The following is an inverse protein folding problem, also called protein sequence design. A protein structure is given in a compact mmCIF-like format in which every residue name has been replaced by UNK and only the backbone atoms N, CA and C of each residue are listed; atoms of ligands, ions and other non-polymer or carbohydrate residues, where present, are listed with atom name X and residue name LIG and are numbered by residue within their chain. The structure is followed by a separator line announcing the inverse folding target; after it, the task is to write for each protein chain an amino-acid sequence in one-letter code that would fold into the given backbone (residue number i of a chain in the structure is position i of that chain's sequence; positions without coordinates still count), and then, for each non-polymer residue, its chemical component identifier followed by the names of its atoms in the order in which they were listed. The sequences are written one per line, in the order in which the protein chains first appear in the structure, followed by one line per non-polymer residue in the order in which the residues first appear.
data_IF_956602788309
#
_entry.id   IF_956602788309
#
_cell.length_a   1.000
_cell.length_b   1.000
_cell.length_c   1.000
_cell.angle_alpha   90.00
_cell.angle_beta   90.00
_cell.angle_gamma   90.00
#
_symmetry.space_group_name_H-M   'P 1'
#
loop_
_entity.id
_entity.type
_entity.pdbx_description
1 polymer ?
#
# COMPACT_ATOMS: atom_id res chain seq x y z
N UNK A 1 -26.10 -11.08 8.07
CA UNK A 1 -25.19 -9.18 8.92
C UNK A 1 -26.16 -8.19 7.62
N UNK A 2 -26.62 -7.41 7.90
CA UNK A 2 -27.42 -6.29 7.21
C UNK A 2 -25.89 -5.56 6.74
N UNK A 3 -25.89 -5.31 5.40
CA UNK A 3 -24.90 -4.15 5.03
C UNK A 3 -24.78 -2.84 5.83
N UNK A 4 -23.42 -2.66 6.49
CA UNK A 4 -23.46 -1.11 7.44
C UNK A 4 -24.27 -0.24 6.13
N UNK A 5 -24.94 0.57 6.50
CA UNK A 5 -25.75 1.56 5.99
C UNK A 5 -24.75 2.78 5.19
N UNK A 6 -23.83 2.29 4.48
CA UNK A 6 -22.90 3.52 3.88
C UNK A 6 -23.58 4.85 4.13
N UNK A 7 -22.96 6.12 4.40
CA UNK A 7 -23.10 7.78 4.57
C UNK A 7 -23.65 8.25 3.16
N UNK A 8 -22.74 7.81 2.14
CA UNK A 8 -23.23 8.22 0.77
C UNK A 8 -23.84 6.99 -0.11
N UNK A 9 -24.27 7.29 -1.23
CA UNK A 9 -25.26 6.95 -2.13
C UNK A 9 -24.97 7.13 -3.74
N UNK A 10 -25.29 6.84 -4.32
CA UNK A 10 -24.82 5.30 -4.27
C UNK A 10 -23.08 4.71 -4.20
N UNK A 11 -23.37 3.39 -3.74
CA UNK A 11 -22.15 2.56 -2.86
C UNK A 11 -22.28 1.79 -3.67
N UNK A 12 -21.12 0.95 -4.40
CA UNK A 12 -20.93 -0.15 -4.33
C UNK A 12 -19.23 -0.84 -3.75
N UNK A 13 -19.11 -2.30 -3.28
CA UNK A 13 -18.15 -2.90 -3.12
C UNK A 13 -17.53 -3.77 -4.68
N UNK A 14 -16.49 -3.68 -5.19
CA UNK A 14 -15.63 -4.77 -6.04
C UNK A 14 -14.77 -5.67 -4.93
N UNK A 15 -15.43 -6.45 -4.70
CA UNK A 15 -14.23 -7.82 -4.69
C UNK A 15 -13.22 -8.72 -5.56
N UNK A 16 -12.05 -8.61 -5.18
CA UNK A 16 -11.25 -9.74 -5.75
C UNK A 16 -10.62 -10.50 -4.70
N UNK A 17 -10.05 -11.63 -5.11
CA UNK A 17 -9.48 -12.77 -5.04
C UNK A 17 -8.04 -12.61 -5.05
N UNK A 18 -7.12 -13.21 -4.28
CA UNK A 18 -5.15 -12.93 -4.70
C UNK A 18 -5.00 -12.78 -6.00
N UNK A 19 -5.64 -13.45 -6.92
CA UNK A 19 -4.97 -13.87 -8.10
C UNK A 19 -5.68 -12.96 -9.42
N UNK A 20 -6.64 -12.14 -8.17
CA UNK A 20 -6.98 -10.15 -8.78
C UNK A 20 -8.26 -10.84 -9.83
N UNK A 21 -8.91 -11.72 -9.70
CA UNK A 21 -10.49 -12.41 -10.21
C UNK A 21 -11.30 -11.64 -9.55
N UNK A 22 -12.28 -10.84 -10.32
CA UNK A 22 -13.25 -10.32 -9.65
C UNK A 22 -14.29 -10.92 -9.34
N UNK A 23 -15.37 -10.71 -7.95
CA UNK A 23 -16.14 -11.23 -7.46
C UNK A 23 -17.60 -10.89 -8.77
N UNK A 24 -17.95 -12.27 -9.52
CA UNK A 24 -18.86 -11.51 -10.44
C UNK A 24 -19.80 -10.51 -10.38
N UNK A 25 -20.78 -11.01 -9.32
CA UNK A 25 -21.97 -10.52 -8.50
C UNK A 25 -22.00 -9.18 -8.41
N UNK A 26 -20.51 -8.78 -7.89
CA UNK A 26 -20.56 -7.27 -7.34
C UNK A 26 -20.42 -6.41 -8.66
N UNK A 27 -19.14 -6.84 -9.16
CA UNK A 27 -18.75 -6.32 -10.72
C UNK A 27 -19.84 -5.99 -11.32
N UNK A 28 -21.03 -7.27 -11.72
CA UNK A 28 -21.66 -6.74 -12.96
C UNK A 28 -22.63 -5.58 -11.89
N UNK A 29 -23.06 -5.68 -10.87
CA UNK A 29 -24.06 -4.67 -10.04
C UNK A 29 -23.56 -3.27 -10.27
N UNK A 30 -21.83 -3.24 -10.22
CA UNK A 30 -21.50 -1.74 -10.27
C UNK A 30 -21.66 -1.73 -11.85
N UNK A 31 -21.54 -2.50 -13.00
CA UNK A 31 -21.46 -1.84 -14.00
C UNK A 31 -23.16 -1.41 -14.68
N UNK A 32 -24.01 -2.51 -14.01
CA UNK A 32 -25.28 -2.22 -14.43
C UNK A 32 -25.53 -0.58 -13.24
N UNK A 33 -25.37 -0.47 -12.31
CA UNK A 33 -25.71 0.57 -11.21
C UNK A 33 -25.26 1.88 -11.77
N UNK A 34 -24.08 2.12 -12.42
CA UNK A 34 -23.28 3.06 -12.77
C UNK A 34 -24.46 3.84 -13.96
N UNK A 35 -24.85 3.03 -14.85
CA UNK A 35 -25.61 3.23 -15.86
C UNK A 35 -26.95 3.67 -15.50
N UNK A 36 -27.24 2.98 -14.39
CA UNK A 36 -28.79 2.97 -14.14
C UNK A 36 -29.22 4.50 -13.09
N UNK A 37 -28.02 4.80 -12.45
CA UNK A 37 -27.92 5.62 -11.68
C UNK A 37 -27.38 7.30 -11.99
N UNK A 38 -27.30 7.21 -13.63
CA UNK A 38 -26.41 8.26 -14.24
C UNK A 38 -25.67 8.68 -13.67
N UNK A 39 -24.42 7.70 -13.19
CA UNK A 39 -23.42 8.52 -12.22
C UNK A 39 -22.10 8.94 -13.59
N UNK A 40 -21.86 10.15 -13.48
CA UNK A 40 -20.95 11.01 -14.03
C UNK A 40 -19.58 10.73 -13.43
N UNK A 41 -19.49 10.92 -12.17
CA UNK A 41 -17.63 11.02 -11.51
C UNK A 41 -18.30 9.61 -10.42
N UNK A 42 -16.94 8.56 -10.91
CA UNK A 42 -16.89 7.50 -10.03
C UNK A 42 -15.83 7.67 -9.31
N UNK A 43 -15.80 7.53 -7.90
CA UNK A 43 -14.67 7.88 -7.38
C UNK A 43 -14.29 6.19 -7.26
N UNK A 44 -13.39 5.52 -7.21
CA UNK A 44 -12.83 4.34 -6.59
C UNK A 44 -11.67 4.05 -5.91
N UNK A 45 -12.16 3.94 -4.70
CA UNK A 45 -10.94 3.90 -3.48
C UNK A 45 -10.40 2.37 -2.75
N UNK A 46 -9.77 1.87 -3.24
CA UNK A 46 -8.76 0.87 -3.05
C UNK A 46 -7.71 1.74 -1.60
N UNK A 47 -8.03 1.02 -0.73
CA UNK A 47 -7.39 0.79 0.65
C UNK A 47 -6.45 -0.40 0.95
N UNK A 48 -5.37 0.43 1.38
CA UNK A 48 -3.95 -1.01 1.75
C UNK A 48 -4.18 -2.40 2.78
N UNK A 49 -5.39 -2.23 3.40
CA UNK A 49 -5.54 -3.37 4.06
C UNK A 49 -7.19 -3.68 4.74
N UNK A 50 -7.72 -4.84 4.35
CA UNK A 50 -8.95 -5.11 3.98
C UNK A 50 -9.02 -6.71 5.76
N UNK A 51 -8.36 -6.54 6.48
CA UNK A 51 -8.29 -7.31 7.52
C UNK A 51 -9.35 -7.87 7.87
N UNK A 52 -10.32 -7.12 8.02
CA UNK A 52 -11.80 -7.60 7.90
C UNK A 52 -12.95 -6.78 6.93
N UNK A 53 -13.83 -7.54 6.40
CA UNK A 53 -14.40 -6.35 5.68
C UNK A 53 -15.39 -4.99 6.37
N UNK A 54 -15.64 -5.38 7.82
CA UNK A 54 -16.64 -4.46 8.53
C UNK A 54 -15.72 -3.23 8.58
N UNK A 55 -14.24 -3.59 8.85
CA UNK A 55 -13.13 -2.63 8.95
C UNK A 55 -12.92 -1.49 7.99
N UNK A 56 -12.93 -2.42 6.73
CA UNK A 56 -12.73 -1.89 5.34
C UNK A 56 -13.99 -0.65 4.67
N UNK A 57 -15.01 -1.58 5.38
CA UNK A 57 -16.46 -0.70 4.63
C UNK A 57 -16.11 0.85 5.39
N UNK A 58 -16.30 0.73 7.06
CA UNK A 58 -16.24 1.84 7.69
C UNK A 58 -14.81 2.88 7.29
N UNK A 59 -13.79 2.32 6.99
CA UNK A 59 -12.84 3.41 6.33
C UNK A 59 -13.36 4.14 4.88
N UNK A 60 -13.76 3.60 3.88
CA UNK A 60 -14.28 3.82 2.96
C UNK A 60 -15.99 5.16 3.33
N UNK A 61 -16.75 4.84 4.13
CA UNK A 61 -17.43 5.61 4.56
C UNK A 61 -17.20 6.67 5.07
N UNK A 62 -16.38 6.69 5.92
CA UNK A 62 -15.39 7.94 6.48
C UNK A 62 -14.45 8.52 5.94
N UNK A 63 -14.20 7.94 4.69
CA UNK A 63 -13.30 8.85 3.45
C UNK A 63 -14.14 9.55 3.06
N UNK A 64 -15.65 8.73 2.33
CA UNK A 64 -16.47 9.58 1.14
C UNK A 64 -17.00 10.26 2.10
N UNK A 65 -17.52 10.01 3.52
CA UNK A 65 -18.44 11.06 3.82
C UNK A 65 -18.44 12.29 3.85
N UNK A 66 -17.63 13.33 3.35
CA UNK A 66 -17.50 14.55 3.33
C UNK A 66 -17.66 14.68 1.88
N UNK A 67 -17.56 13.85 1.09
CA UNK A 67 -17.81 13.96 -0.40
C UNK A 67 -19.07 14.80 -1.57
N UNK A 68 -20.38 14.49 -0.39
CA UNK A 68 -21.19 14.80 -0.81
C UNK A 68 -21.33 16.73 -0.68
N UNK A 69 -21.39 16.93 0.76
CA UNK A 69 -21.54 18.66 0.93
C UNK A 69 -20.53 18.92 0.26
N UNK A 70 -19.07 18.82 -0.06
CA UNK A 70 -18.20 19.39 -1.11
C UNK A 70 -18.10 19.36 -2.51
N UNK A 71 -18.75 18.34 -2.80
CA UNK A 71 -19.57 18.69 -4.51
C UNK A 71 -20.84 18.20 -4.73
N UNK A 72 -22.07 18.90 -4.46
CA UNK A 72 -23.64 18.50 -4.31
C UNK A 72 -24.14 18.82 -5.71
N UNK A 73 -23.44 19.14 -6.19
CA UNK A 73 -24.14 19.45 -7.74
C UNK A 73 -23.67 17.94 -8.64
N UNK A 74 -22.63 17.42 -8.39
CA UNK A 74 -21.82 16.48 -8.73
C UNK A 74 -22.74 15.38 -8.96
N UNK A 75 -22.94 14.41 -9.81
CA UNK A 75 -23.24 13.57 -9.82
C UNK A 75 -22.58 11.87 -9.75
N UNK A 76 -21.68 11.99 -8.43
CA UNK A 76 -20.76 11.12 -8.05
C UNK A 76 -21.23 9.48 -7.59
N UNK A 77 -20.83 8.72 -8.11
CA UNK A 77 -20.72 7.07 -7.03
C UNK A 77 -19.69 6.69 -6.68
N UNK A 78 -19.76 6.16 -5.60
CA UNK A 78 -18.45 5.47 -4.55
C UNK A 78 -18.23 4.34 -5.07
N UNK A 79 -17.34 3.31 -4.91
CA UNK A 79 -17.05 2.13 -5.00
C UNK A 79 -16.07 1.92 -4.06
N UNK A 80 -15.91 1.22 -3.06
CA UNK A 80 -15.07 0.40 -2.50
C UNK A 80 -14.13 -0.67 -3.36
N UNK A 81 -12.48 -1.15 -2.97
CA UNK A 81 -12.02 -2.27 -3.38
C UNK A 81 -11.65 -3.04 -2.14
N UNK A 82 -12.25 -3.99 -2.59
CA UNK A 82 -11.97 -4.93 -1.39
C UNK A 82 -11.14 -6.46 -1.89
N UNK A 83 -10.07 -6.44 -1.56
CA UNK A 83 -8.86 -7.45 -1.70
C UNK A 83 -8.21 -8.01 -0.59
N UNK A 84 -7.67 -9.27 -0.98
CA UNK A 84 -7.28 -9.73 0.31
C UNK A 84 -5.77 -9.26 0.58
N UNK A 85 -5.78 -8.00 1.67
CA UNK A 85 -5.09 -7.19 2.48
C UNK A 85 -5.26 -7.36 3.97
N UNK A 86 -3.91 -7.37 4.83
CA UNK A 86 -3.86 -7.73 5.97
C UNK A 86 -3.26 -6.52 6.59
N UNK A 87 -3.12 -6.06 7.92
CA UNK A 87 -2.49 -5.23 8.92
C UNK A 87 -1.62 -6.03 10.24
N UNK A 88 -0.75 -5.95 10.29
CA UNK A 88 -0.63 -6.35 11.98
C UNK A 88 -1.35 -5.46 13.30
N UNK A 89 -2.11 -5.93 13.65
CA UNK A 89 -3.03 -5.58 14.94
C UNK A 89 -1.94 -4.10 15.77
N UNK A 90 -1.09 -4.59 15.84
CA UNK A 90 -0.29 -3.60 16.89
C UNK A 90 0.23 -1.86 15.96
N UNK A 91 -0.45 -2.28 14.96
CA UNK A 91 0.02 -0.61 14.11
C UNK A 91 -1.32 0.37 14.42
N UNK A 92 -1.15 1.26 15.16
CA UNK A 92 -2.36 1.96 15.48
C UNK A 92 -3.00 2.75 14.30
N UNK A 93 -4.06 2.76 14.12
CA UNK A 93 -4.70 3.58 12.86
C UNK A 93 -6.02 4.66 13.72
N UNK A 94 -5.40 6.24 13.36
CA UNK A 94 -5.97 7.30 14.32
C UNK A 94 -7.85 7.34 13.60
N UNK A 95 -8.23 7.85 14.64
CA UNK A 95 -9.82 8.07 14.64
C UNK A 95 -10.20 6.35 14.75
N UNK A 96 -10.00 5.53 14.60
CA UNK A 96 -10.50 4.24 14.76
C UNK A 96 -10.29 3.67 16.38
N UNK A 97 -11.22 2.77 17.17
CA UNK A 97 -11.03 2.35 18.32
C UNK A 97 -9.95 1.10 18.21
N UNK A 98 -9.01 1.21 19.03
CA UNK A 98 -8.47 -0.52 19.42
C UNK A 98 -9.48 -1.03 20.03
N UNK A 99 -9.17 -2.13 19.11
CA UNK A 99 -9.81 -3.50 19.71
C UNK A 99 -9.44 -3.88 20.93
N UNK A 100 -10.10 -3.24 21.91
CA UNK A 100 -9.96 -3.77 22.96
C UNK A 100 -8.87 -2.77 23.96
N UNK A 101 -8.96 -2.22 25.29
CA UNK A 101 -8.49 -1.41 25.84
C UNK A 101 -7.31 -2.16 26.55
N UNK A 102 -6.38 -3.05 25.58
CA UNK A 102 -5.36 -4.32 25.96
C UNK A 102 -4.19 -3.58 25.68
N UNK A 103 -2.75 -3.63 26.78
CA UNK A 103 -1.33 -3.74 26.90
C UNK A 103 -1.02 -3.52 25.29
N UNK A 104 -0.15 -3.07 24.44
CA UNK A 104 0.53 -3.03 23.20
C UNK A 104 0.78 -4.91 23.42
N UNK A 105 0.33 -5.11 21.96
CA UNK A 105 0.57 -6.61 21.77
C UNK A 105 2.28 -6.97 22.50
N UNK A 106 3.06 -7.56 23.28
CA UNK A 106 3.98 -7.88 23.76
C UNK A 106 4.24 -9.13 22.65
N UNK A 107 5.59 -7.96 21.67
CA UNK A 107 6.31 -8.95 20.82
C UNK A 107 7.12 -9.90 21.25
N UNK A 108 7.43 -11.06 20.82
CA UNK A 108 7.35 -11.38 19.47
C UNK A 108 5.85 -12.67 19.37
N UNK A 109 4.89 -12.38 20.37
CA UNK A 109 3.94 -13.25 20.65
C UNK A 109 3.16 -12.34 19.28
N UNK A 110 2.38 -12.83 18.83
CA UNK A 110 1.17 -12.97 17.86
C UNK A 110 -0.40 -12.85 18.19
N UNK A 111 -1.13 -11.66 18.65
CA UNK A 111 -2.52 -11.72 18.91
C UNK A 111 -3.22 -12.49 18.19
N UNK A 112 -4.56 -12.74 19.07
CA UNK A 112 -5.64 -13.59 17.79
C UNK A 112 -6.63 -12.61 16.76
N UNK A 113 -5.76 -11.55 16.83
CA UNK A 113 -6.55 -10.83 15.43
C UNK A 113 -5.59 -10.84 14.42
N UNK A 114 -4.05 -10.95 14.93
CA UNK A 114 -3.24 -10.64 13.89
C UNK A 114 -3.05 -12.26 13.62
N UNK A 115 -3.31 -13.33 14.30
CA UNK A 115 -3.50 -14.99 13.93
C UNK A 115 -4.92 -14.53 12.79
N UNK A 116 -5.98 -14.52 13.18
CA UNK A 116 -7.12 -14.28 12.32
C UNK A 116 -6.54 -13.37 11.07
N UNK A 117 -6.16 -12.69 11.27
CA UNK A 117 -5.50 -12.07 9.73
C UNK A 117 -5.03 -13.05 9.05
N UNK A 118 -3.52 -13.30 9.28
CA UNK A 118 -2.82 -13.99 8.87
C UNK A 118 -3.91 -15.35 7.67
N UNK A 119 -4.51 -16.03 8.69
CA UNK A 119 -5.60 -17.16 8.16
C UNK A 119 -6.30 -16.36 7.24
N UNK A 120 -6.97 -15.96 7.03
CA UNK A 120 -8.12 -14.70 6.12
C UNK A 120 -6.70 -14.51 4.97
N UNK A 121 -5.85 -14.27 4.96
CA UNK A 121 -4.78 -13.42 4.09
C UNK A 121 -4.32 -14.49 3.19
N UNK A 122 -3.96 -15.87 4.03
CA UNK A 122 -3.35 -16.92 3.73
C UNK A 122 -4.11 -18.45 3.72
N UNK A 123 -5.66 -18.48 2.98
CA UNK A 123 -6.47 -19.47 3.37
C UNK A 123 -5.44 -20.82 2.88
N UNK A 124 -5.78 -22.06 3.96
CA UNK A 124 -5.35 -23.38 3.45
C UNK A 124 -4.09 -23.36 4.32
N UNK A 125 -3.49 -22.19 5.14
CA UNK A 125 -1.97 -22.18 5.39
C UNK A 125 -1.94 -22.49 7.06
N UNK A 126 -3.45 -22.99 7.54
CA UNK A 126 -3.53 -22.75 9.06
C UNK A 126 -2.17 -23.64 9.92
N UNK A 127 -1.82 -24.64 9.29
CA UNK A 127 -0.78 -25.36 10.13
C UNK A 127 0.40 -24.50 9.95
N UNK A 128 1.10 -23.81 9.04
CA UNK A 128 2.47 -22.89 9.22
C UNK A 128 1.54 -22.12 9.58
N UNK A 129 0.72 -20.98 10.11
CA UNK A 129 0.40 -19.89 10.84
C UNK A 129 0.81 -20.55 12.48
N UNK A 130 0.05 -21.60 12.63
CA UNK A 130 -0.12 -22.50 13.79
C UNK A 130 1.59 -22.76 14.28
N UNK A 131 2.04 -23.01 13.37
CA UNK A 131 3.73 -23.33 13.51
C UNK A 131 4.35 -22.08 13.80
N UNK A 132 4.47 -21.36 13.31
CA UNK A 132 5.13 -19.99 13.33
C UNK A 132 4.82 -19.18 15.01
N UNK A 133 3.32 -19.27 15.03
CA UNK A 133 3.10 -18.93 16.28
C UNK A 133 3.29 -19.62 17.64
N UNK A 134 3.82 -20.77 17.49
CA UNK A 134 4.54 -21.40 18.47
C UNK A 134 6.06 -21.03 18.56
N UNK A 135 6.48 -21.00 17.87
CA UNK A 135 7.94 -21.07 18.19
C UNK A 135 8.32 -19.09 18.41
N UNK A 136 7.09 -18.27 17.89
CA UNK A 136 7.20 -17.12 18.26
C UNK A 136 7.01 -16.99 20.23
N UNK A 137 6.34 -18.14 20.49
CA UNK A 137 5.87 -18.04 22.05
C UNK A 137 6.86 -18.38 23.01
N UNK A 138 6.82 -19.69 21.82
CA UNK A 138 8.51 -20.40 22.85
C UNK A 138 9.86 -19.85 22.39
N UNK A 139 10.15 -19.24 21.66
CA UNK A 139 11.46 -18.49 21.73
C UNK A 139 12.63 -19.06 22.04
N UNK A 140 12.62 -20.60 21.15
CA UNK A 140 13.94 -21.52 21.76
C UNK A 140 15.11 -21.05 21.56
N UNK A 141 16.12 -20.88 22.09
CA UNK A 141 17.30 -20.85 22.35
C UNK A 141 18.65 -21.00 21.02
N UNK A 142 18.44 -21.72 20.48
CA UNK A 142 18.79 -22.69 19.37
C UNK A 142 18.89 -21.46 17.81
N UNK A 143 19.92 -20.98 17.20
CA UNK A 143 19.98 -20.24 16.36
C UNK A 143 19.46 -21.24 14.61
N UNK A 144 19.01 -22.82 14.55
CA UNK A 144 18.67 -23.08 13.80
C UNK A 144 16.69 -23.48 14.15
N UNK A 145 16.62 -22.86 14.89
CA UNK A 145 14.76 -22.52 15.11
C UNK A 145 14.56 -21.23 14.68
N UNK A 146 15.54 -20.47 14.69
CA UNK A 146 14.92 -19.40 13.79
C UNK A 146 15.14 -19.45 12.19
N UNK A 147 15.75 -20.48 11.70
CA UNK A 147 15.97 -20.70 10.11
C UNK A 147 14.96 -21.88 9.82
N UNK A 148 14.36 -22.53 10.67
CA UNK A 148 13.35 -23.30 10.23
C UNK A 148 11.94 -22.32 10.41
N UNK A 149 12.20 -21.17 11.03
CA UNK A 149 10.87 -20.48 11.43
C UNK A 149 10.61 -19.05 10.14
N UNK A 150 12.38 -18.95 9.65
CA UNK A 150 12.44 -18.18 8.31
C UNK A 150 11.91 -19.19 7.28
N UNK A 151 12.02 -20.32 7.24
CA UNK A 151 11.95 -21.43 6.20
C UNK A 151 10.04 -21.50 6.04
N UNK A 152 9.79 -21.66 7.61
CA UNK A 152 7.80 -21.50 7.66
C UNK A 152 7.37 -20.33 7.16
N UNK A 153 8.07 -19.15 7.29
CA UNK A 153 7.39 -17.85 6.75
C UNK A 153 7.59 -17.70 5.04
N UNK A 154 8.92 -18.26 4.96
CA UNK A 154 9.01 -18.08 3.24
C UNK A 154 8.24 -19.04 3.04
N UNK A 155 7.65 -19.78 3.23
CA UNK A 155 6.40 -21.64 2.73
C UNK A 155 5.26 -20.52 2.56
N UNK A 156 4.93 -19.73 3.94
CA UNK A 156 3.59 -19.30 3.89
C UNK A 156 3.14 -17.67 3.31
N UNK A 157 4.32 -17.07 2.95
CA UNK A 157 4.09 -16.06 1.58
C UNK A 157 4.32 -16.37 -0.02
N UNK A 158 4.52 -18.13 0.08
CA UNK A 158 4.51 -18.30 -1.26
C UNK A 158 5.64 -17.52 -2.12
N UNK A 159 6.61 -17.63 -1.49
CA UNK A 159 8.17 -17.04 -2.44
C UNK A 159 7.97 -17.23 -3.94
N UNK A 160 7.49 -16.49 -5.06
CA UNK A 160 7.32 -17.51 -6.28
C UNK A 160 8.84 -17.01 -6.80
N UNK A 161 9.14 -18.15 -7.51
CA UNK A 161 10.08 -18.63 -8.16
C UNK A 161 10.76 -17.42 -9.16
N UNK A 162 11.44 -17.28 -10.11
CA UNK A 162 11.71 -16.05 -10.56
C UNK A 162 10.91 -16.15 -11.68
N UNK A 163 10.21 -15.05 -12.28
CA UNK A 163 8.42 -14.83 -13.25
C UNK A 163 8.17 -13.98 -13.60
N UNK A 164 7.61 -13.71 -14.44
CA UNK A 164 6.34 -12.57 -14.83
C UNK A 164 5.53 -12.04 -13.29
N UNK A 165 5.41 -12.87 -12.76
CA UNK A 165 4.85 -12.34 -11.37
C UNK A 165 5.54 -12.04 -10.32
N UNK A 166 6.77 -11.66 -10.33
CA UNK A 166 7.99 -11.08 -9.81
C UNK A 166 8.12 -9.65 -9.93
N UNK A 167 7.61 -9.38 -11.02
CA UNK A 167 7.15 -7.74 -11.45
C UNK A 167 6.17 -7.27 -10.45
N UNK A 168 5.04 -8.08 -10.21
CA UNK A 168 4.45 -7.52 -9.15
C UNK A 168 4.89 -6.93 -8.21
N UNK A 169 5.62 -7.66 -7.46
CA UNK A 169 6.14 -7.42 -6.46
C UNK A 169 7.65 -6.35 -6.63
N UNK A 170 8.24 -6.27 -7.84
CA UNK A 170 9.19 -5.36 -8.04
C UNK A 170 9.05 -3.81 -7.63
N UNK A 171 9.55 -2.97 -7.55
CA UNK A 171 9.99 -1.64 -7.84
C UNK A 171 10.72 -0.98 -8.63
N UNK A 172 11.34 -1.59 -9.34
CA UNK A 172 12.45 -1.22 -10.55
C UNK A 172 12.70 -2.43 -10.98
N UNK A 173 13.02 -2.59 -12.65
CA UNK A 173 13.21 -3.19 -13.59
C UNK A 173 14.14 -2.86 -14.33
N UNK A 174 15.27 -3.60 -14.81
CA UNK A 174 16.18 -3.37 -15.62
C UNK A 174 16.25 -4.20 -16.97
N UNK A 175 16.04 -4.22 -18.24
CA UNK A 175 15.69 -4.83 -19.44
C UNK A 175 16.57 -5.74 -19.46
N UNK A 176 15.95 -7.13 -19.42
CA UNK A 176 17.03 -8.44 -20.34
C UNK A 176 17.45 -8.97 -18.80
N UNK A 177 17.00 -8.68 -17.03
CA UNK A 177 17.37 -9.13 -16.07
C UNK A 177 16.56 -9.86 -15.36
N UNK A 178 16.81 -10.95 -14.55
CA UNK A 178 15.60 -11.45 -13.93
C UNK A 178 15.48 -10.78 -12.73
N UNK A 179 13.84 -11.04 -11.88
CA UNK A 179 13.90 -10.61 -10.92
C UNK A 179 14.22 -11.82 -9.48
N UNK A 180 15.11 -11.06 -8.95
CA UNK A 180 15.28 -11.96 -8.06
C UNK A 180 14.54 -11.99 -6.74
N UNK A 181 14.44 -13.38 -5.96
CA UNK A 181 14.30 -13.44 -4.27
C UNK A 181 14.45 -11.97 -3.36
N UNK A 182 13.70 -11.57 -2.44
CA UNK A 182 13.94 -10.91 -1.04
C UNK A 182 15.14 -11.19 -0.97
N UNK A 183 15.81 -10.49 -0.50
CA UNK A 183 17.23 -10.76 0.02
C UNK A 183 17.10 -10.91 1.62
N UNK A 184 16.02 -10.55 2.15
CA UNK A 184 15.68 -11.31 3.59
C UNK A 184 15.37 -12.71 3.73
N UNK A 185 15.48 -13.41 2.67
CA UNK A 185 15.36 -14.97 1.61
C UNK A 185 16.59 -15.40 1.75
N UNK A 186 17.54 -14.70 0.97
CA UNK A 186 18.77 -14.93 0.32
C UNK A 186 20.03 -15.71 0.85
N UNK A 187 19.59 -15.53 2.43
CA UNK A 187 20.73 -15.86 3.46
C UNK A 187 20.42 -16.45 4.89
N UNK A 188 21.16 -16.43 5.78
CA UNK A 188 20.53 -16.83 7.17
C UNK A 188 19.17 -15.85 7.82
N UNK A 189 18.33 -17.05 7.97
CA UNK A 189 17.00 -16.10 8.95
C UNK A 189 17.66 -15.57 10.07
N UNK A 190 18.69 -16.28 10.73
CA UNK A 190 19.23 -15.68 12.07
C UNK A 190 19.71 -14.36 11.57
N UNK A 191 20.39 -14.19 10.92
CA UNK A 191 21.02 -13.28 10.26
C UNK A 191 20.01 -12.11 9.63
N UNK A 192 19.06 -12.12 9.31
CA UNK A 192 17.99 -11.44 8.69
C UNK A 192 16.99 -11.04 10.03
N UNK A 193 16.90 -12.09 10.84
CA UNK A 193 16.10 -11.69 12.45
C UNK A 193 17.09 -11.01 13.15
N UNK A 194 18.43 -10.89 13.40
CA UNK A 194 19.32 -9.83 14.09
C UNK A 194 19.42 -8.44 13.75
N UNK A 195 19.15 -8.09 11.91
CA UNK A 195 19.22 -7.36 11.53
C UNK A 195 17.81 -6.84 11.93
N UNK A 196 16.67 -7.29 11.73
CA UNK A 196 15.89 -6.39 12.42
C UNK A 196 15.43 -6.47 13.75
N UNK A 197 15.90 -6.59 14.30
CA UNK A 197 15.92 -6.78 16.16
C UNK A 197 16.51 -5.16 16.22
N UNK A 198 17.66 -5.41 15.94
CA UNK A 198 18.57 -4.08 15.78
C UNK A 198 17.44 -2.96 15.20
N UNK A 199 17.25 -2.47 14.19
CA UNK A 199 16.40 -1.78 13.35
C UNK A 199 15.17 -1.09 14.38
N UNK A 200 14.71 -2.36 15.04
CA UNK A 200 13.65 -2.35 15.94
C UNK A 200 13.95 -1.29 17.42
N UNK A 201 15.25 -2.30 18.26
CA UNK A 201 15.86 -1.41 19.32
C UNK A 201 16.13 0.42 18.89
N UNK A 202 16.59 0.51 17.41
CA UNK A 202 17.06 2.34 17.60
C UNK A 202 15.59 2.70 17.68
N UNK A 203 14.30 2.53 16.83
CA UNK A 203 13.54 3.26 16.57
C UNK A 203 12.39 3.28 17.89
N UNK A 204 12.77 2.51 19.10
CA UNK A 204 12.03 2.58 19.92
C UNK A 204 12.62 3.34 21.34
N UNK A 205 14.06 3.67 20.27
CA UNK A 205 14.62 4.68 21.25
C UNK A 205 15.34 5.61 21.12
N UNK A 206 14.68 6.67 20.47
CA UNK A 206 15.02 8.00 19.65
C UNK A 206 16.11 8.76 20.47
N UNK A 207 17.54 8.88 21.01
CA UNK A 207 17.86 9.90 21.74
C UNK A 207 19.10 9.12 22.67
N UNK A 208 20.08 9.65 23.18
CA UNK A 208 21.54 10.02 23.59
C UNK A 208 20.93 8.97 25.03
N UNK A 209 20.28 8.80 25.58
CA UNK A 209 19.84 7.57 26.85
C UNK A 209 19.74 6.09 26.06
N UNK A 210 20.55 5.42 25.56
CA UNK A 210 20.93 4.39 25.56
C UNK A 210 21.11 3.84 26.80
N UNK A 211 19.69 2.93 27.10
CA UNK A 211 19.29 1.86 27.74
C UNK A 211 20.29 0.83 26.82
N UNK A 212 20.98 0.00 27.44
CA UNK A 212 21.87 -1.11 26.95
C UNK A 212 21.04 -2.39 26.97
N UNK A 213 20.05 -1.81 25.48
CA UNK A 213 19.04 -3.44 25.34
C UNK A 213 19.13 -4.51 24.37
N UNK A 214 19.63 -5.59 24.73
CA UNK A 214 20.63 -6.47 24.17
C UNK A 214 19.41 -6.51 22.79
N UNK A 215 19.24 -6.66 21.71
CA UNK A 215 18.33 -7.08 20.48
C UNK A 215 17.76 -8.67 20.77
N UNK A 216 16.58 -8.63 21.16
CA UNK A 216 16.10 -9.78 20.92
C UNK A 216 15.57 -10.57 19.46
N UNK A 217 16.14 -11.69 19.33
CA UNK A 217 16.01 -12.19 17.17
C UNK A 217 15.04 -12.22 17.76
N UNK A 218 13.87 -12.95 18.27
CA UNK A 218 12.37 -13.36 18.27
C UNK A 218 11.93 -12.10 17.90
N UNK A 219 12.65 -10.89 18.40
CA UNK A 219 11.66 -9.50 18.87
C UNK A 219 11.96 -9.59 16.26
N UNK A 220 12.80 -9.77 16.39
CA UNK A 220 13.50 -9.78 14.71
C UNK A 220 12.35 -10.55 13.64
N UNK A 221 12.38 -11.80 14.11
CA UNK A 221 11.69 -12.83 13.50
C UNK A 221 10.04 -12.41 13.32
N UNK A 222 9.34 -11.88 14.44
CA UNK A 222 8.06 -11.33 14.43
C UNK A 222 7.79 -10.49 13.54
N UNK A 223 8.97 -9.23 13.46
CA UNK A 223 9.17 -8.05 12.52
C UNK A 223 9.76 -8.61 10.29
N UNK A 224 10.45 -9.69 10.65
CA UNK A 224 10.58 -10.72 9.44
C UNK A 224 9.35 -11.20 9.18
N UNK A 225 8.12 -11.95 10.01
CA UNK A 225 6.95 -12.41 9.39
C UNK A 225 6.06 -11.07 8.65
N UNK A 226 6.35 -9.92 9.66
CA UNK A 226 5.87 -9.00 8.86
C UNK A 226 6.15 -8.13 7.73
N UNK A 227 7.33 -8.01 7.13
CA UNK A 227 7.85 -8.11 6.03
C UNK A 227 8.02 -8.68 5.06
N UNK A 228 7.95 -9.73 5.60
CA UNK A 228 7.17 -11.20 4.58
C UNK A 228 5.92 -10.98 3.90
N UNK A 229 4.92 -10.98 4.87
CA UNK A 229 3.65 -10.13 4.64
C UNK A 229 3.50 -9.28 4.09
N UNK A 230 4.24 -8.32 3.99
CA UNK A 230 4.00 -6.91 3.57
C UNK A 230 4.67 -6.88 2.04
N UNK A 231 5.79 -8.05 1.81
CA UNK A 231 6.17 -7.96 0.50
C UNK A 231 5.06 -8.89 -0.27
N UNK A 232 4.28 -9.77 0.35
CA UNK A 232 3.24 -10.42 -0.43
C UNK A 232 1.94 -9.48 -0.71
N UNK A 233 2.06 -8.17 0.58
CA UNK A 233 0.51 -7.52 0.07
C UNK A 233 1.24 -6.90 -1.16
N UNK A 234 2.28 -6.26 -1.61
CA UNK A 234 2.81 -5.39 -2.27
C UNK A 234 2.53 -6.09 -3.36
N UNK A 235 3.35 -7.23 -3.43
CA UNK A 235 2.91 -8.14 -4.97
C UNK A 235 1.39 -8.23 -5.17
N UNK A 236 0.71 -8.87 -5.08
CA UNK A 236 -0.69 -8.73 -4.85
C UNK A 236 -1.12 -7.30 -5.09
N UNK A 237 -1.17 -6.42 -4.85
CA UNK A 237 -1.65 -5.21 -4.78
C UNK A 237 -1.22 -5.10 -6.57
N UNK A 238 -0.14 -5.21 -6.98
CA UNK A 238 0.64 -5.09 -8.23
C UNK A 238 -0.52 -6.40 -9.05
N UNK A 239 -0.60 -7.32 -8.50
CA UNK A 239 -1.86 -8.46 -9.57
C UNK A 239 -3.32 -7.90 -9.48
N UNK A 240 -3.69 -7.22 -8.15
CA UNK A 240 -5.25 -7.24 -7.88
C UNK A 240 -5.43 -6.27 -9.01
N UNK A 241 -3.99 -5.12 -8.85
CA UNK A 241 -4.15 -3.61 -9.72
C UNK A 241 -4.19 -4.10 -11.38
N UNK A 242 -3.14 -4.99 -11.81
CA UNK A 242 -3.17 -4.92 -13.39
C UNK A 242 -4.28 -5.93 -13.78
N UNK A 243 -4.19 -7.12 -13.30
CA UNK A 243 -5.67 -8.45 -13.64
C UNK A 243 -6.74 -7.92 -13.31
N UNK A 244 -7.14 -7.40 -12.08
CA UNK A 244 -8.64 -7.25 -11.47
C UNK A 244 -8.99 -5.85 -12.05
N UNK A 245 -8.41 -4.74 -11.65
CA UNK A 245 -8.75 -3.28 -11.61
C UNK A 245 -9.01 -2.98 -12.43
N UNK A 246 -8.01 -3.00 -13.36
CA UNK A 246 -7.78 -2.25 -14.92
C UNK A 246 -8.34 -3.21 -15.61
N UNK A 247 -9.29 -4.37 -15.64
CA UNK A 247 -9.63 -4.68 -16.56
C UNK A 247 -11.25 -4.72 -16.19
N UNK A 248 -11.38 -4.43 -14.99
CA UNK A 248 -12.89 -3.74 -14.46
C UNK A 248 -13.10 -2.50 -15.10
N UNK A 249 -12.26 -1.64 -14.92
CA UNK A 249 -12.04 0.18 -15.47
C UNK A 249 -12.22 0.23 -16.90
N UNK A 250 -11.49 -1.24 -17.69
CA UNK A 250 -12.01 -1.37 -18.82
C UNK A 250 -13.38 -1.70 -19.64
N UNK A 251 -13.73 -2.30 -18.26
CA UNK A 251 -15.42 -3.20 -18.75
C UNK A 251 -16.63 -1.99 -18.61
N UNK A 252 -16.38 -0.99 -17.54
CA UNK A 252 -16.64 0.40 -17.25
C UNK A 252 -16.91 1.41 -18.43
N UNK A 253 -15.47 1.20 -18.71
CA UNK A 253 -15.28 2.43 -20.39
C UNK A 253 -16.26 1.69 -21.50
N UNK A 254 -16.61 0.33 -21.49
CA UNK A 254 -17.65 -0.21 -23.00
C UNK A 254 -18.48 -0.01 -22.17
N UNK A 255 -19.07 -0.52 -21.04
CA UNK A 255 -20.45 -0.17 -20.25
C UNK A 255 -21.04 1.19 -20.38
N UNK A 256 -20.19 2.00 -19.97
CA UNK A 256 -20.23 3.69 -19.87
C UNK A 256 -19.75 4.54 -20.06
N UNK A 257 -19.55 4.61 -21.56
CA UNK A 257 -18.23 5.42 -22.03
C UNK A 257 -18.61 7.24 -21.67
N UNK A 258 -19.55 7.47 -20.81
CA UNK A 258 -19.21 8.84 -20.38
C UNK A 258 -18.81 8.66 -19.11
N UNK A 259 -18.97 7.75 -18.15
CA UNK A 259 -18.17 7.80 -16.92
C UNK A 259 -17.01 8.23 -16.65
N UNK A 260 -16.65 8.92 -16.01
CA UNK A 260 -15.35 9.70 -15.25
C UNK A 260 -14.57 9.22 -14.02
N UNK A 261 -13.76 8.33 -14.15
CA UNK A 261 -13.46 7.15 -12.93
C UNK A 261 -12.26 7.76 -12.37
N UNK A 262 -12.20 7.94 -11.22
CA UNK A 262 -10.85 9.04 -9.95
C UNK A 262 -10.93 7.72 -9.36
N UNK A 263 -9.40 7.25 -9.85
CA UNK A 263 -9.12 6.34 -8.95
C UNK A 263 -8.23 7.28 -7.80
N UNK A 264 -8.64 6.35 -6.68
CA UNK A 264 -7.71 6.62 -5.18
C UNK A 264 -7.30 5.64 -4.42
N UNK A 265 -5.60 5.80 -3.84
CA UNK A 265 -5.12 4.97 -3.40
C UNK A 265 -4.72 5.18 -1.95
N UNK A 266 -4.72 4.30 -1.08
CA UNK A 266 -3.81 4.43 -0.22
C UNK A 266 -3.10 3.38 0.65
N UNK A 267 -1.54 3.75 0.94
CA UNK A 267 -0.29 2.66 1.78
C UNK A 267 -0.07 1.94 -0.13
N UNK A 268 -0.42 0.23 0.25
CA UNK A 268 -0.37 -0.81 -0.66
C UNK A 268 -1.48 -0.41 -1.94
N UNK A 269 -2.82 -0.24 -1.60
CA UNK A 269 -4.15 0.25 -2.52
C UNK A 269 -3.29 1.96 -3.14
N UNK A 270 -2.75 2.39 -3.11
CA UNK A 270 -1.92 3.48 -3.84
C UNK A 270 -1.26 2.47 -4.90
N UNK A 271 -0.60 1.61 -4.53
CA UNK A 271 0.26 0.48 -5.53
C UNK A 271 -0.65 0.01 -6.37
N UNK A 272 -1.82 -0.77 -5.61
CA UNK A 272 -2.83 -1.53 -6.83
C UNK A 272 -3.52 -0.65 -7.19
N UNK A 273 -3.94 0.86 -7.57
CA UNK A 273 -4.40 1.65 -8.71
C UNK A 273 -3.25 1.62 -9.39
N UNK A 274 -2.19 2.67 -9.07
CA UNK A 274 -1.30 2.43 -9.88
C UNK A 274 -1.00 1.01 -11.26
N UNK A 275 -0.84 0.18 -10.94
CA UNK A 275 -0.88 -1.46 -11.52
C UNK A 275 -2.03 -1.35 -12.12
N UNK A 276 -3.42 -1.21 -11.81
CA UNK A 276 -4.45 -0.83 -12.87
C UNK A 276 -4.24 -0.11 -14.25
N UNK A 277 -3.52 1.10 -13.95
CA UNK A 277 -3.14 1.36 -15.16
C UNK A 277 -2.13 0.81 -16.20
N UNK A 278 -1.60 -0.41 -15.80
CA UNK A 278 -1.10 -1.07 -16.66
C UNK A 278 -2.07 -2.30 -17.12
N UNK A 279 -3.12 -2.33 -16.68
CA UNK A 279 -3.83 -3.43 -16.80
C UNK A 279 -5.25 -2.21 -17.62
N UNK A 280 -4.74 -1.38 -18.03
CA UNK A 280 -6.29 -0.69 -18.94
C UNK A 280 -5.98 -1.22 -20.42
N UNK A 281 -7.06 -1.97 -20.78
CA UNK A 281 -7.20 -1.94 -22.32
C UNK A 281 -7.04 -1.10 -23.41
N UNK A 282 -6.23 -1.11 -24.09
CA UNK A 282 -5.76 0.12 -25.48
C UNK A 282 -7.03 1.21 -25.22
N UNK A 283 -6.98 2.00 -25.93
CA UNK A 283 -7.41 3.01 -26.02
C UNK A 283 -8.71 3.49 -25.02
N UNK A 284 -8.78 2.84 -23.66
CA UNK A 284 -9.40 3.38 -22.49
C UNK A 284 -8.80 4.71 -21.80
N UNK A 285 -9.52 5.58 -21.92
CA UNK A 285 -9.12 7.36 -21.57
C UNK A 285 -10.37 7.90 -20.69
N UNK A 286 -11.23 6.87 -19.63
CA UNK A 286 -11.74 7.21 -18.43
C UNK A 286 -11.22 7.51 -17.74
N UNK A 287 -10.56 7.05 -17.05
CA UNK A 287 -9.58 7.20 -16.03
C UNK A 287 -9.34 8.49 -15.93
N UNK A 288 -10.09 9.46 -15.04
CA UNK A 288 -9.54 11.40 -15.19
C UNK A 288 -8.43 11.79 -14.24
N UNK A 289 -8.31 11.21 -12.88
CA UNK A 289 -7.57 11.58 -12.40
C UNK A 289 -6.95 9.96 -11.02
N UNK A 290 -5.80 10.35 -10.68
CA UNK A 290 -5.35 9.16 -9.69
C UNK A 290 -4.53 10.05 -8.76
N UNK A 291 -5.45 9.51 -7.53
CA UNK A 291 -4.59 10.36 -5.85
C UNK A 291 -4.30 9.33 -5.27
N UNK A 292 -2.86 9.19 -5.45
CA UNK A 292 -2.11 8.48 -4.09
C UNK A 292 -1.72 8.92 -2.97
N UNK A 293 -2.45 8.58 -1.37
CA UNK A 293 -2.51 8.81 -0.17
C UNK A 293 -1.14 8.05 0.65
N UNK A 294 -0.32 8.39 1.33
CA UNK A 294 0.80 7.60 1.45
C UNK A 294 1.04 6.64 0.84
N UNK A 295 1.75 6.64 -0.17
CA UNK A 295 1.51 5.02 -1.45
C UNK A 295 3.40 4.62 -0.90
N UNK A 296 2.33 3.46 -0.09
CA UNK A 296 3.85 2.43 0.34
C UNK A 296 4.37 1.65 -0.66
N UNK A 297 5.21 2.29 -1.92
CA UNK A 297 6.20 1.77 -3.22
C UNK A 297 6.88 2.50 -3.56
N UNK A 298 7.55 2.57 -4.09
CA UNK A 298 8.98 3.34 -4.43
C UNK A 298 8.78 4.66 -5.03
N UNK A 299 9.57 5.69 -4.71
CA UNK A 299 9.25 7.05 -5.11
C UNK A 299 9.63 7.00 -6.63
N UNK A 300 10.24 6.37 -6.80
CA UNK A 300 10.55 6.08 -8.52
C UNK A 300 10.26 5.45 -9.60
N UNK A 301 8.82 4.51 -8.91
CA UNK A 301 8.34 3.88 -9.53
C UNK A 301 7.88 4.23 -11.11
N UNK A 302 7.42 5.70 -11.26
CA UNK A 302 7.12 5.95 -12.62
C UNK A 302 8.25 6.96 -13.29
N UNK A 303 9.50 6.59 -12.49
CA UNK A 303 10.49 7.44 -13.36
C UNK A 303 11.26 6.22 -14.61
N UNK A 304 11.59 6.80 -15.79
CA UNK A 304 12.18 6.20 -16.70
C UNK A 304 12.97 5.53 -16.69
N UNK A 305 13.93 6.18 -15.83
CA UNK A 305 15.73 5.67 -15.55
C UNK A 305 15.80 5.98 -13.91
N UNK A 306 16.20 5.23 -13.21
CA UNK A 306 16.80 5.46 -11.92
C UNK A 306 18.08 6.55 -12.17
N UNK A 307 18.21 7.50 -10.88
CA UNK A 307 19.63 8.30 -10.73
C UNK A 307 20.84 7.64 -10.41
N UNK A 308 20.38 6.51 -10.08
CA UNK A 308 21.31 5.39 -9.51
C UNK A 308 21.97 4.20 -10.23
N UNK A 309 21.38 4.00 -11.43
CA UNK A 309 20.93 2.76 -12.15
C UNK A 309 20.72 3.20 -13.77
N UNK A 310 21.49 3.96 -14.72
CA UNK A 310 20.81 4.31 -16.14
C UNK A 310 20.17 3.53 -16.57
N UNK A 311 20.40 1.82 -16.77
CA UNK A 311 19.91 0.95 -16.92
C UNK A 311 18.42 0.21 -16.68
N UNK A 312 18.26 0.57 -15.36
CA UNK A 312 17.17 0.72 -14.90
C UNK A 312 15.66 1.77 -15.11
N UNK A 313 14.82 1.02 -14.89
CA UNK A 313 13.30 2.70 -14.68
C UNK A 313 12.68 1.87 -13.52
N UNK A 314 11.70 2.80 -13.37
CA UNK A 314 10.51 2.15 -12.84
C UNK A 314 9.76 0.50 -13.05
N UNK A 315 9.18 0.07 -12.17
CA UNK A 315 8.25 -0.95 -12.66
C UNK A 315 6.65 -0.35 -13.58
N UNK A 316 7.15 0.94 -13.15
CA UNK A 316 5.36 1.94 -13.67
C UNK A 316 5.49 2.95 -14.73
N UNK A 317 6.85 2.56 -15.24
CA UNK A 317 7.48 3.93 -16.15
C UNK A 317 6.43 4.04 -17.11
N UNK A 318 6.01 5.32 -16.91
CA UNK A 318 5.07 5.96 -18.44
C UNK A 318 3.42 5.52 -18.31
N UNK A 319 3.12 4.60 -16.80
CA UNK A 319 2.25 4.50 -16.93
C UNK A 319 0.90 6.02 -16.43
N UNK A 320 1.77 6.48 -15.69
CA UNK A 320 0.99 7.97 -15.65
C UNK A 320 0.46 8.83 -16.55
N UNK A 321 0.79 8.12 -18.03
CA UNK A 321 0.52 8.92 -19.05
C UNK A 321 -1.27 8.14 -19.39
N UNK A 322 -1.03 7.30 -18.94
CA UNK A 322 -2.99 6.67 -19.57
C UNK A 322 -3.51 7.08 -18.68
N UNK A 323 -3.63 8.02 -17.43
CA UNK A 323 -4.45 9.04 -16.81
C UNK A 323 -4.91 10.04 -18.02
N UNK A 324 -6.21 10.43 -18.12
CA UNK A 324 -6.47 11.31 -19.11
C UNK A 324 -6.71 12.94 -18.05
N UNK A 325 -5.78 13.21 -17.28
CA UNK A 325 -5.80 14.15 -16.11
C UNK A 325 -4.24 14.00 -15.14
N UNK A 326 -4.14 14.85 -13.93
CA UNK A 326 -3.27 14.47 -13.08
C UNK A 326 -2.89 12.96 -12.21
N UNK A 327 -1.86 12.91 -12.13
CA UNK A 327 -1.58 11.22 -11.04
C UNK A 327 -1.14 12.73 -9.71
N UNK A 328 -1.80 12.51 -8.42
CA UNK A 328 -1.21 13.14 -7.55
C UNK A 328 -0.57 12.48 -6.27
N UNK A 329 0.43 12.72 -6.05
CA UNK A 329 0.94 12.03 -4.78
C UNK A 329 0.76 13.08 -3.66
N UNK A 330 0.12 12.60 -2.60
CA UNK A 330 0.08 13.04 -1.52
C UNK A 330 0.93 12.09 -0.20
N UNK A 331 2.30 13.40 0.01
CA UNK A 331 3.49 12.67 0.99
C UNK A 331 3.00 13.43 2.26
N UNK A 332 3.76 12.59 3.08
CA UNK A 332 3.95 13.08 4.58
C UNK A 332 5.32 12.73 5.39
N UNK A 333 6.09 14.08 5.63
CA UNK A 333 7.43 13.63 6.25
C UNK A 333 6.97 12.40 7.56
N UNK A 334 5.77 12.59 8.83
CA UNK A 334 4.90 12.47 9.20
C UNK A 334 4.77 10.81 9.46
N UNK A 335 4.68 10.26 8.61
CA UNK A 335 4.74 8.80 7.75
C UNK A 335 5.92 7.60 8.02
N UNK A 336 6.46 7.26 9.45
CA UNK A 336 7.40 6.62 10.30
C UNK A 336 7.69 5.26 9.22
N UNK A 337 6.56 4.38 8.65
CA UNK A 337 6.30 3.61 7.92
C UNK A 337 7.28 3.66 6.95
N UNK A 338 6.69 4.93 6.00
CA UNK A 338 7.58 4.90 4.49
C UNK A 338 8.64 5.83 4.75
N UNK A 339 8.74 6.19 5.66
CA UNK A 339 10.45 7.20 6.09
C UNK A 339 11.41 5.95 6.72
N UNK A 340 10.71 4.95 7.23
CA UNK A 340 12.07 4.17 8.01
C UNK A 340 11.75 2.58 7.59
N UNK A 341 10.71 2.12 7.81
CA UNK A 341 10.36 0.76 7.96
C UNK A 341 10.48 0.12 6.33
N UNK A 342 10.00 1.01 5.62
CA UNK A 342 10.11 1.25 4.03
C UNK A 342 11.09 0.80 3.30
N UNK A 343 11.82 1.91 3.59
CA UNK A 343 13.63 1.64 3.06
C UNK A 343 14.42 0.35 3.06
N UNK A 344 14.10 0.05 4.40
CA UNK A 344 14.65 -1.18 5.26
C UNK A 344 14.47 -2.46 4.86
N UNK A 345 12.66 -2.58 4.66
CA UNK A 345 12.46 -3.57 3.85
C UNK A 345 12.52 -3.85 2.04
N UNK A 346 12.47 -2.37 1.50
CA UNK A 346 12.82 -2.20 0.04
C UNK A 346 14.43 -2.92 -0.23
N UNK A 347 15.22 -2.83 0.36
CA UNK A 347 16.74 -3.18 0.61
C UNK A 347 16.45 -4.58 0.65
N UNK A 348 15.93 -5.12 1.68
CA UNK A 348 15.93 -6.55 1.75
C UNK A 348 14.63 -7.30 1.08
N UNK A 349 14.31 -6.77 0.50
CA UNK A 349 12.90 -7.50 -0.91
C UNK A 349 14.38 -7.28 -2.25
N UNK A 350 15.47 -7.23 -1.93
CA UNK A 350 16.32 -7.03 -3.14
C UNK A 350 15.79 -6.13 -4.78
N UNK A 351 15.21 -4.91 -4.27
CA UNK A 351 15.42 -3.98 -5.13
C UNK A 351 16.90 -3.36 -5.17
N UNK A 352 17.60 -3.48 -4.77
CA UNK A 352 19.69 -3.44 -5.04
C UNK A 352 19.77 -4.20 -6.02
N UNK A 353 20.93 -4.11 -6.57
CA UNK A 353 21.77 -4.94 -7.33
C UNK A 353 23.26 -4.67 -6.68
N UNK A 354 23.74 -3.91 -5.91
CA UNK A 354 24.97 -3.42 -5.60
C UNK A 354 25.24 -3.54 -3.73
N UNK A 355 25.70 -5.41 -4.01
CA UNK A 355 26.14 -5.39 -2.23
C UNK A 355 27.44 -4.28 -2.12
N UNK A 356 26.88 -3.87 -0.56
CA UNK A 356 28.60 -3.21 0.33
C UNK A 356 28.03 -1.70 0.11
N UNK A 357 27.04 -1.03 0.54
CA UNK A 357 26.92 0.43 1.45
C UNK A 357 26.67 0.14 2.83
N UNK A 358 27.18 0.74 3.90
CA UNK A 358 26.98 0.89 5.30
C UNK A 358 25.86 2.05 5.74
N UNK A 359 24.96 1.42 6.52
CA UNK A 359 24.26 2.12 6.81
C UNK A 359 23.84 3.34 7.28
N UNK A 360 23.14 4.45 6.83
CA UNK A 360 22.99 5.53 7.67
C UNK A 360 21.27 5.96 6.95
N UNK A 361 20.34 6.29 7.81
CA UNK A 361 19.00 6.24 7.10
C UNK A 361 18.64 7.28 6.35
N UNK A 362 19.35 8.27 6.58
CA UNK A 362 19.30 9.48 5.38
C UNK A 362 19.80 9.07 3.82
N UNK A 363 20.47 7.62 3.91
CA UNK A 363 21.27 7.31 2.60
C UNK A 363 20.44 6.65 2.40
N UNK A 364 19.97 5.39 2.82
CA UNK A 364 19.20 4.53 2.41
C UNK A 364 17.76 5.05 1.71
N UNK A 365 17.21 6.15 2.33
CA UNK A 365 16.04 7.02 2.20
C UNK A 365 16.35 7.86 0.73
N UNK A 366 17.47 7.91 0.17
CA UNK A 366 17.51 8.48 -1.47
C UNK A 366 17.20 7.49 -2.53
N UNK A 367 17.56 6.32 -2.12
CA UNK A 367 17.67 5.13 -2.95
C UNK A 367 16.06 4.03 -3.00
N UNK A 368 15.70 4.36 -1.75
CA UNK A 368 14.81 2.96 -1.43
C UNK A 368 13.51 3.85 -0.87
N UNK A 369 13.46 5.58 -1.10
CA UNK A 369 12.53 5.92 -0.42
C UNK A 369 11.02 5.60 -1.30
N UNK A 370 9.81 5.69 -0.60
CA UNK A 370 8.92 5.57 -0.66
C UNK A 370 8.26 7.09 -1.08
N UNK A 371 7.23 6.90 -1.89
CA UNK A 371 6.39 8.25 -2.64
C UNK A 371 5.63 8.83 -1.51
N UNK A 372 5.42 7.61 -0.65
CA UNK A 372 4.04 8.08 0.59
C UNK A 372 4.85 9.48 1.40
N UNK A 373 6.32 9.30 1.76
CA UNK A 373 6.86 9.70 2.78
C UNK A 373 7.44 11.29 1.71
N UNK A 374 8.09 11.46 0.24
CA UNK A 374 8.76 12.39 -0.43
C UNK A 374 8.05 12.43 -1.48
N UNK A 375 7.49 11.83 -2.35
CA UNK A 375 6.70 12.17 -2.77
C UNK A 375 7.17 11.62 -4.38
N UNK A 376 6.84 11.62 -5.39
CA UNK A 376 7.64 11.20 -6.74
C UNK A 376 8.54 11.28 -7.03
N UNK A 377 9.41 11.16 -7.67
CA UNK A 377 10.99 11.49 -7.46
C UNK A 377 11.51 11.00 -9.06
N UNK A 378 12.54 11.44 -9.98
CA UNK A 378 12.80 11.43 -11.07
C UNK A 378 11.90 11.15 -12.10
N UNK A 379 10.93 12.04 -12.42
CA UNK A 379 9.89 12.23 -12.93
C UNK A 379 9.78 13.37 -13.86
N UNK A 380 10.46 13.34 -14.93
CA UNK A 380 10.92 15.06 -15.62
C UNK A 380 9.04 16.04 -15.75
N UNK A 381 9.40 17.19 -15.33
CA UNK A 381 7.98 18.15 -14.92
C UNK A 381 6.85 17.63 -13.66
N UNK A 382 7.20 16.69 -12.97
CA UNK A 382 6.81 16.60 -11.69
C UNK A 382 7.00 17.63 -10.96
N UNK A 383 5.28 18.29 -11.01
CA UNK A 383 5.13 20.05 -10.33
C UNK A 383 5.20 19.48 -8.58
N UNK A 384 5.40 20.42 -7.28
CA UNK A 384 4.91 20.40 -6.13
C UNK A 384 4.35 21.66 -5.53
N UNK A 385 3.50 21.03 -4.55
CA UNK A 385 2.35 21.89 -4.06
C UNK A 385 2.21 21.45 -2.67
N UNK A 386 2.33 22.55 -1.26
CA UNK A 386 1.76 22.27 -0.10
C UNK A 386 -0.02 21.52 -0.88
N UNK A 387 -0.26 21.19 0.54
CA UNK A 387 -2.22 20.70 0.47
C UNK A 387 -2.77 21.87 0.47
N UNK A 388 -2.31 23.89 1.04
CA UNK A 388 -3.40 24.19 1.15
C UNK A 388 -3.27 24.99 -0.75
N UNK A 389 -1.77 25.35 -1.27
CA UNK A 389 -1.61 25.59 -2.54
C UNK A 389 -2.26 24.68 -3.23
N UNK A 390 -2.27 23.36 -3.17
CA UNK A 390 -3.40 22.32 -4.27
C UNK A 390 -4.83 22.60 -4.07
N UNK A 391 -5.54 22.89 -3.14
CA UNK A 391 -6.70 23.23 -2.82
C UNK A 391 -7.27 24.70 -3.53
N UNK A 392 -6.39 25.56 -3.61
CA UNK A 392 -6.96 26.88 -4.09
C UNK A 392 -6.35 26.78 -5.50
N UNK A 393 -5.21 26.25 -6.12
CA UNK A 393 -4.71 26.17 -7.44
C UNK A 393 -5.52 25.37 -8.32
N UNK A 394 -5.23 25.77 -9.72
CA UNK A 394 -5.62 24.63 -10.35
C UNK A 394 -4.95 23.70 -10.81
N UNK A 395 -5.12 22.51 -10.23
CA UNK A 395 -3.69 21.12 -10.80
C UNK A 395 -3.93 21.36 -12.01
N UNK A 396 -2.32 20.56 -12.73
CA UNK A 396 -2.02 20.03 -13.79
C UNK A 396 -3.11 19.13 -14.96
N UNK A 397 -3.29 19.43 -15.76
CA UNK A 397 -4.29 18.14 -16.46
C UNK A 397 -3.55 17.01 -17.37
N UNK A 398 -2.13 17.42 -16.78
CA UNK A 398 -1.70 15.62 -16.86
C UNK A 398 -0.45 15.73 -16.32
N UNK A 399 0.40 14.65 -16.07
CA UNK A 399 1.99 13.94 -15.68
C UNK A 399 1.33 14.09 -13.87
N UNK A 400 2.55 13.93 -13.02
CA UNK A 400 2.65 13.48 -11.48
C UNK A 400 2.52 15.12 -11.20
N UNK A 401 2.32 14.99 -10.34
CA UNK A 401 2.17 16.43 -8.78
C UNK A 401 2.58 16.05 -7.92
N UNK A 402 3.36 16.60 -7.01
CA UNK A 402 3.64 15.81 -5.73
C UNK A 402 2.69 17.28 -5.04
N UNK A 403 1.86 16.54 -3.57
CA UNK A 403 1.58 17.31 -2.40
C UNK A 403 1.98 16.91 -1.08
N UNK A 404 2.78 17.92 -0.85
CA UNK A 404 2.64 18.12 1.09
C UNK A 404 1.56 18.02 1.85
N UNK A 405 1.21 16.90 2.34
CA UNK A 405 0.09 17.12 3.50
C UNK A 405 0.83 17.07 4.82
N UNK A 406 1.82 17.41 5.23
CA UNK A 406 2.26 17.30 6.44
C UNK A 406 1.76 18.28 7.28
N UNK A 407 0.84 19.25 6.97
CA UNK A 407 0.33 20.15 7.82
C UNK A 407 -1.16 19.57 8.40
N UNK A 408 -1.08 18.62 7.66
CA UNK A 408 -2.70 17.83 7.72
C UNK A 408 -2.67 16.31 8.52
N UNK A 409 -1.91 15.63 7.46
CA UNK A 409 -1.25 14.25 7.52
C UNK A 409 -0.07 14.31 9.11
N UNK A 410 -0.71 14.39 10.25
CA UNK A 410 0.45 14.13 11.09
C UNK A 410 0.20 13.25 12.25
N UNK A 411 -1.45 13.11 12.71
CA UNK A 411 -1.54 12.59 13.65
C UNK A 411 -1.30 10.63 13.76
N UNK A 412 -1.18 10.06 15.05
CA UNK A 412 -0.64 8.78 14.83
C UNK A 412 0.63 8.47 16.15
N UNK A 413 0.86 7.06 15.60
CA UNK A 413 2.22 6.54 16.68
C UNK A 413 2.72 5.72 16.60
N UNK A 414 4.08 5.68 16.66
CA UNK A 414 4.91 4.42 16.67
C UNK A 414 4.37 2.92 16.50
N UNK A 415 4.45 2.41 15.28
CA UNK A 415 5.97 2.40 14.37
C UNK A 415 5.46 3.16 13.17
N UNK A 416 3.83 3.21 13.10
CA UNK A 416 3.35 3.42 12.25
C UNK A 416 3.62 5.54 11.61
N UNK A 417 3.78 6.01 12.49
CA UNK A 417 3.82 7.35 12.82
C UNK A 417 2.15 8.12 12.26
N UNK A 418 2.19 8.87 11.04
CA UNK A 418 0.95 9.86 10.18
C UNK A 418 0.41 8.53 9.21
N UNK A 419 0.87 7.48 8.94
CA UNK A 419 0.37 6.59 7.35
C UNK A 419 -0.85 6.38 7.51
N UNK A 420 -1.75 6.29 8.68
CA UNK A 420 -3.53 6.27 8.34
C UNK A 420 -4.20 7.10 8.88
N UNK A 421 -3.49 8.78 9.33
CA UNK A 421 -4.19 9.66 9.24
C UNK A 421 -4.65 10.52 7.92
N UNK A 422 -5.32 9.73 7.38
CA UNK A 422 -6.28 9.96 5.95
C UNK A 422 -7.25 10.66 6.15
N UNK A 423 -8.14 10.63 7.24
CA UNK A 423 -9.76 10.89 7.17
C UNK A 423 -9.76 12.41 7.25
N UNK A 424 -9.26 12.76 6.38
CA UNK A 424 -9.05 14.39 6.44
C UNK A 424 -10.41 15.23 5.22
N UNK A 425 -11.02 16.44 5.86
CA UNK A 425 -11.38 16.64 4.66
C UNK A 425 -11.07 17.04 3.52
N UNK A 426 -9.62 18.12 3.72
CA UNK A 426 -8.85 18.15 2.84
C UNK A 426 -8.76 17.24 1.73
N UNK A 427 -8.26 16.04 2.08
CA UNK A 427 -7.83 15.08 1.49
C UNK A 427 -9.03 14.49 0.15
N UNK A 428 -9.82 14.74 1.31
CA UNK A 428 -11.35 14.13 0.15
C UNK A 428 -11.67 15.91 -0.86
N UNK A 429 -11.34 17.31 -0.72
CA UNK A 429 -11.35 18.03 -1.60
C UNK A 429 -10.08 17.59 -2.70
N UNK A 430 -8.57 17.21 -2.14
CA UNK A 430 -7.99 17.24 -3.28
C UNK A 430 -8.40 16.27 -4.26
N UNK A 431 -9.15 14.87 -3.89
CA UNK A 431 -9.46 13.92 -4.69
C UNK A 431 -10.69 14.88 -6.09
N UNK A 432 -11.49 15.67 -5.66
CA UNK A 432 -12.40 16.36 -6.10
C UNK A 432 -11.27 17.11 -6.97
N UNK A 433 -10.63 18.29 -6.41
CA UNK A 433 -9.70 19.44 -7.32
C UNK A 433 -8.75 18.48 -8.25
N UNK A 434 -8.13 16.97 -8.03
CA UNK A 434 -7.49 16.48 -9.16
C UNK A 434 -8.66 15.79 -10.34
N UNK A 435 -9.76 15.37 -9.90
CA UNK A 435 -10.60 14.53 -11.27
C UNK A 435 -12.06 15.91 -11.44
N UNK A 436 -11.58 17.45 -10.74
CA UNK A 436 -12.07 17.93 -11.62
C UNK A 436 -13.49 18.18 -11.20
N UNK A 437 -14.68 17.58 -10.60
CA UNK A 437 -15.41 17.12 -9.78
C UNK A 437 -15.93 18.43 -9.57
N UNK A 438 -17.15 19.02 -9.83
CA UNK A 438 -18.02 20.15 -9.27
C UNK A 438 -19.23 20.07 -8.92
#
# INVERSE_FOLDING_TARGET
MADPAMSVTPYWEVAFDADGDPEGRRRDRLLAGVTERGVRDLIVFAHGWNTDRSGATRLYDRFFAPLPRLAPAARIGYVGVLWPAMRFSDEPIPDFPRAVAAEPPRRPVLDKDTRHALLDTFPGRAILVDQIARLLEQQPPEEAELEEFGRLVRTLVEVVAPGPQALFAADTVAEGVPQSEPEMFAGSSAAACEEFARALAELEAPGPRQGFRIPNPWDGAHELLRQATYYAMKRRAGTVGERGLGRVVGQLAQAAPEVRVHLVGHSFGARLVSFALRGLPEGVRTVKSVTLLQGAFSHYAFAARLPHDARAGGVLQGQQNRVDGPLVCCHSRHDAALGTMYPLASRMAGDSRSAAEPVMGRVLGAKWGAMGYDGVQAVPGTRTYTLAEALEAKLPASGCVNVDAAAVVRRGGPPAGAHSDILHAELARLVLAAGRVR
#
